data_IF_983547471384
#
_entry.id   IF_983547471384
#
_cell.length_a   1.000
_cell.length_b   1.000
_cell.length_c   1.000
_cell.angle_alpha   90.00
_cell.angle_beta   90.00
_cell.angle_gamma   90.00
#
_symmetry.space_group_name_H-M   'P 1'
#
loop_
_entity.id
_entity.type
_entity.pdbx_description
1 polymer ?
#
# COMPACT_ATOMS: atom_id res chain seq x y z
N UNK A 1 -14.33 32.95 -44.74
CA UNK A 1 -14.24 33.66 -43.02
C UNK A 1 -14.38 32.19 -42.27
N UNK A 2 -13.56 31.35 -41.75
CA UNK A 2 -13.78 30.34 -41.27
C UNK A 2 -12.95 30.33 -40.02
N UNK A 3 -13.42 30.39 -38.57
CA UNK A 3 -12.95 30.88 -37.42
C UNK A 3 -12.80 29.02 -37.38
N UNK A 4 -11.37 29.17 -36.66
CA UNK A 4 -10.83 28.17 -36.38
C UNK A 4 -11.00 28.59 -34.74
N UNK A 5 -11.68 27.46 -33.92
CA UNK A 5 -11.62 27.84 -32.09
C UNK A 5 -10.47 26.88 -32.24
N UNK A 6 -9.48 27.48 -31.47
CA UNK A 6 -8.40 26.76 -30.27
C UNK A 6 -8.90 26.28 -29.69
N UNK A 7 -8.98 24.48 -29.17
CA UNK A 7 -9.14 23.65 -28.17
C UNK A 7 -8.17 24.19 -27.52
N UNK A 8 -7.16 25.14 -26.64
CA UNK A 8 -7.16 25.03 -25.68
C UNK A 8 -6.95 24.17 -24.27
N UNK A 9 -6.86 22.46 -24.28
CA UNK A 9 -6.86 21.98 -23.46
C UNK A 9 -5.53 21.95 -22.89
N UNK A 10 -5.66 22.09 -21.33
CA UNK A 10 -4.68 21.75 -20.17
C UNK A 10 -3.89 20.45 -20.90
N UNK A 11 -2.74 20.38 -20.82
CA UNK A 11 -2.04 19.08 -20.86
C UNK A 11 -1.53 18.67 -19.20
N UNK A 12 -1.41 19.23 -18.58
CA UNK A 12 -1.32 19.04 -17.79
C UNK A 12 -2.12 18.42 -16.19
N UNK A 13 -3.49 18.51 -16.57
CA UNK A 13 -4.46 17.56 -15.89
C UNK A 13 -4.27 16.22 -16.62
N UNK A 14 -4.43 16.03 -17.62
CA UNK A 14 -4.41 14.16 -18.28
C UNK A 14 -2.71 13.55 -18.03
N UNK A 15 -1.71 14.03 -17.83
CA UNK A 15 -0.48 13.46 -17.07
C UNK A 15 -0.26 13.45 -15.84
N UNK A 16 -1.30 13.78 -15.19
CA UNK A 16 -1.29 13.63 -13.66
C UNK A 16 -1.84 12.24 -12.96
N UNK A 17 -2.85 12.43 -13.81
CA UNK A 17 -4.33 11.57 -13.84
C UNK A 17 -3.44 10.40 -14.15
N UNK A 18 -2.75 10.50 -15.33
CA UNK A 18 -2.57 8.94 -15.76
C UNK A 18 -1.46 8.14 -15.03
N UNK A 19 -0.81 9.23 -14.23
CA UNK A 19 0.38 9.23 -12.95
C UNK A 19 -0.01 8.19 -12.11
N UNK A 20 -1.05 8.91 -11.25
CA UNK A 20 -1.56 8.15 -10.38
C UNK A 20 -2.61 6.59 -10.81
N UNK A 21 -3.05 6.42 -11.85
CA UNK A 21 -3.37 5.21 -12.42
C UNK A 21 -2.11 4.17 -12.35
N UNK A 22 -1.46 2.77 -11.67
CA UNK A 22 -0.56 2.38 -11.61
C UNK A 22 -0.91 1.81 -13.32
N UNK A 23 0.71 1.70 -13.83
CA UNK A 23 0.72 1.49 -15.53
C UNK A 23 -0.19 0.66 -15.80
N UNK A 24 -0.42 -0.41 -14.75
CA UNK A 24 -1.07 -1.89 -15.82
C UNK A 24 -2.84 -1.27 -16.06
N UNK A 25 -3.28 -0.24 -14.95
CA UNK A 25 -4.63 0.08 -15.24
C UNK A 25 -4.86 1.13 -16.69
N UNK A 26 -3.60 1.61 -17.26
CA UNK A 26 -3.31 2.17 -18.53
C UNK A 26 -3.54 1.03 -19.72
N UNK A 27 -2.96 -0.25 -19.47
CA UNK A 27 -3.17 -0.81 -20.95
C UNK A 27 -4.46 -1.34 -21.18
N UNK A 28 -5.42 -1.44 -20.06
CA UNK A 28 -6.87 -1.61 -20.07
C UNK A 28 -7.55 -0.65 -20.95
N UNK A 29 -7.56 0.68 -20.99
CA UNK A 29 -7.96 1.85 -21.27
C UNK A 29 -7.91 2.02 -22.93
N UNK A 30 -6.68 1.45 -23.36
CA UNK A 30 -6.24 1.67 -24.76
C UNK A 30 -6.55 1.28 -26.27
N UNK A 31 -7.69 -0.44 -25.21
CA UNK A 31 -7.99 -0.90 -25.56
C UNK A 31 -9.81 -0.54 -26.21
N UNK A 32 -10.17 0.29 -26.15
CA UNK A 32 -11.42 0.55 -25.48
C UNK A 32 -12.34 2.03 -26.56
N UNK A 33 -11.46 2.25 -26.97
CA UNK A 33 -12.32 3.96 -27.17
C UNK A 33 -12.83 3.84 -29.02
N UNK A 34 -13.43 2.94 -29.21
CA UNK A 34 -14.91 2.94 -29.81
C UNK A 34 -15.66 3.66 -29.39
N UNK A 35 -15.78 5.02 -30.14
CA UNK A 35 -17.09 6.24 -29.70
C UNK A 35 -18.20 5.13 -30.32
N UNK A 36 -19.23 5.00 -29.29
CA UNK A 36 -20.49 4.65 -29.75
C UNK A 36 -21.51 5.47 -30.07
N UNK A 37 -20.99 6.46 -31.08
CA UNK A 37 -22.58 7.29 -31.27
C UNK A 37 -23.74 6.87 -32.20
N UNK A 38 -24.78 7.53 -31.25
CA UNK A 38 -26.02 6.67 -31.72
C UNK A 38 -26.12 6.36 -33.01
N UNK A 39 -26.32 5.04 -33.18
CA UNK A 39 -27.49 4.45 -34.14
C UNK A 39 -27.46 2.90 -33.85
N UNK A 40 -29.23 2.34 -33.93
CA UNK A 40 -29.47 1.43 -33.02
C UNK A 40 -28.64 0.20 -34.39
N UNK A 41 -27.57 -0.37 -33.83
CA UNK A 41 -27.28 -1.81 -34.16
C UNK A 41 -25.85 -1.81 -34.39
N UNK A 42 -25.42 -2.25 -32.76
CA UNK A 42 -23.88 -3.12 -32.77
C UNK A 42 -24.22 -4.13 -32.42
N UNK A 43 -24.14 -5.30 -33.72
CA UNK A 43 -23.78 -6.48 -33.61
C UNK A 43 -22.38 -6.91 -32.99
N UNK A 44 -21.70 -5.56 -32.13
CA UNK A 44 -19.79 -6.01 -31.66
C UNK A 44 -20.16 -4.93 -30.45
N UNK A 45 -21.40 -5.11 -29.97
CA UNK A 45 -20.81 -4.78 -28.40
C UNK A 45 -20.41 -5.51 -27.74
N UNK A 46 -19.06 -5.79 -27.25
CA UNK A 46 -18.11 -6.13 -26.34
C UNK A 46 -19.21 -6.15 -25.24
N UNK A 47 -19.50 -7.66 -24.66
CA UNK A 47 -19.84 -7.57 -23.39
C UNK A 47 -18.68 -7.78 -22.50
N UNK A 48 -18.46 -6.40 -21.84
CA UNK A 48 -17.53 -6.07 -20.88
C UNK A 48 -18.19 -6.52 -19.86
N UNK A 49 -17.78 -7.67 -19.26
CA UNK A 49 -18.86 -8.51 -17.90
C UNK A 49 -17.72 -7.81 -17.21
N UNK A 50 -18.20 -7.05 -16.07
CA UNK A 50 -17.76 -6.44 -15.13
C UNK A 50 -16.68 -7.34 -14.23
N UNK A 51 -15.42 -6.73 -14.20
CA UNK A 51 -14.44 -7.43 -13.11
C UNK A 51 -14.08 -6.88 -11.55
N UNK A 52 -14.42 -7.20 -10.85
CA UNK A 52 -14.13 -7.11 -9.33
C UNK A 52 -12.60 -7.33 -9.18
N UNK A 53 -11.68 -6.13 -8.50
CA UNK A 53 -10.58 -6.13 -8.35
C UNK A 53 -10.34 -5.28 -7.18
N UNK A 54 -9.54 -6.18 -6.48
CA UNK A 54 -8.89 -5.31 -5.06
C UNK A 54 -7.41 -4.69 -4.84
N UNK A 55 -7.38 -4.08 -4.74
CA UNK A 55 -6.28 -3.02 -4.94
C UNK A 55 -5.37 -3.21 -3.29
N UNK A 56 -6.39 -2.49 -1.82
CA UNK A 56 -6.07 -2.48 -0.72
C UNK A 56 -6.25 -3.49 0.40
N UNK A 57 -5.46 -3.86 1.43
CA UNK A 57 -5.54 -5.36 2.30
C UNK A 57 -5.10 -5.04 3.55
N UNK A 58 -6.10 -5.71 4.56
CA UNK A 58 -5.51 -5.16 6.14
C UNK A 58 -5.83 -6.37 6.41
N UNK A 59 -4.77 -6.91 7.63
CA UNK A 59 -5.15 -8.36 8.51
C UNK A 59 -4.65 -7.79 9.85
N UNK A 60 -5.92 -8.07 10.66
CA UNK A 60 -6.06 -7.85 12.42
C UNK A 60 -6.49 -8.93 12.72
N UNK A 61 -7.16 -9.10 14.07
CA UNK A 61 -8.13 -9.45 14.76
C UNK A 61 -9.32 -8.52 14.87
N UNK A 62 -9.86 -8.44 14.20
CA UNK A 62 -10.79 -7.62 13.79
C UNK A 62 -12.35 -7.89 14.63
N UNK A 63 -12.46 -9.07 14.46
CA UNK A 63 -14.04 -9.49 15.50
C UNK A 63 -13.42 -10.24 17.42
N UNK A 64 -12.37 -10.00 17.53
CA UNK A 64 -11.74 -9.96 19.12
C UNK A 64 -11.63 -10.88 19.30
N UNK A 65 -11.29 -12.49 18.73
CA UNK A 65 -11.33 -13.78 18.66
C UNK A 65 -10.22 -14.39 18.96
N UNK A 66 -9.05 -13.48 19.03
CA UNK A 66 -7.79 -13.93 19.08
C UNK A 66 -7.00 -14.67 17.96
N UNK A 67 -7.99 -14.76 16.41
CA UNK A 67 -7.08 -15.05 14.84
C UNK A 67 -7.46 -14.30 14.02
N UNK A 68 -6.60 -14.01 13.22
CA UNK A 68 -6.56 -13.14 12.38
C UNK A 68 -7.72 -13.01 11.05
N UNK A 69 -8.41 -12.08 10.93
CA UNK A 69 -9.13 -11.60 9.90
C UNK A 69 -8.65 -10.78 9.08
N UNK A 70 -9.50 -10.45 7.84
CA UNK A 70 -8.87 -10.23 6.90
C UNK A 70 -9.90 -9.07 6.48
N UNK A 71 -9.68 -7.86 5.96
CA UNK A 71 -10.08 -6.84 5.00
C UNK A 71 -9.57 -6.56 4.04
N UNK A 72 -10.24 -6.63 2.72
CA UNK A 72 -9.40 -5.93 1.69
C UNK A 72 -10.58 -4.79 0.40
N UNK A 73 -10.30 -3.90 -0.26
CA UNK A 73 -10.76 -3.50 -0.89
C UNK A 73 -11.55 -4.62 -2.24
N UNK A 74 -12.33 -4.05 -2.89
CA UNK A 74 -13.56 -4.95 -3.75
C UNK A 74 -13.84 -3.76 -4.84
N UNK A 75 -13.50 -3.56 -5.87
CA UNK A 75 -14.16 -2.30 -6.97
C UNK A 75 -14.44 -3.00 -7.93
N UNK A 76 -15.90 -2.73 -8.45
CA UNK A 76 -16.61 -3.34 -9.73
C UNK A 76 -16.18 -2.33 -10.59
N UNK A 77 -15.37 -2.74 -12.06
CA UNK A 77 -14.67 -2.22 -12.75
C UNK A 77 -15.99 -2.35 -14.18
N UNK A 78 -16.78 -0.98 -14.50
CA UNK A 78 -17.79 -1.50 -15.50
C UNK A 78 -17.49 -0.70 -16.88
N UNK A 79 -16.44 -0.44 -16.86
CA UNK A 79 -15.67 0.84 -18.14
C UNK A 79 -15.58 2.26 -18.05
N UNK A 80 -16.80 2.69 -17.32
CA UNK A 80 -16.44 4.08 -17.32
C UNK A 80 -16.62 3.97 -15.30
N UNK A 81 -16.01 5.50 -14.70
CA UNK A 81 -16.19 5.54 -13.60
C UNK A 81 -17.83 6.30 -13.27
N UNK A 82 -18.25 6.33 -11.83
CA UNK A 82 -17.55 5.87 -11.06
C UNK A 82 -17.73 4.58 -10.54
N UNK A 83 -16.67 3.52 -10.05
CA UNK A 83 -16.14 2.75 -9.83
C UNK A 83 -16.31 2.19 -8.04
N UNK A 84 -17.59 2.15 -8.00
CA UNK A 84 -18.66 1.80 -6.49
C UNK A 84 -17.52 0.72 -5.60
N UNK A 85 -16.56 0.80 -4.75
CA UNK A 85 -16.35 0.28 -3.64
C UNK A 85 -16.83 -0.10 -2.68
N UNK A 86 -16.12 -1.48 -2.37
CA UNK A 86 -16.50 -1.57 -0.72
C UNK A 86 -15.19 -2.42 0.04
N UNK A 87 -15.77 -2.64 1.32
CA UNK A 87 -14.45 -3.52 2.33
C UNK A 87 -15.58 -4.46 2.41
N UNK A 88 -14.60 -5.76 2.01
CA UNK A 88 -14.90 -6.92 2.09
C UNK A 88 -13.75 -7.17 3.45
N UNK A 89 -14.71 -7.83 4.59
CA UNK A 89 -14.30 -8.32 5.55
C UNK A 89 -14.96 -9.90 5.86
N UNK A 90 -13.38 -10.80 5.60
CA UNK A 90 -13.38 -12.09 5.88
C UNK A 90 -13.01 -12.25 7.76
N UNK A 91 -13.72 -12.79 7.98
CA UNK A 91 -13.78 -12.65 9.85
C UNK A 91 -13.54 -14.17 10.17
N UNK A 92 -12.06 -13.97 10.69
CA UNK A 92 -11.64 -15.73 11.40
C UNK A 92 -12.90 -16.43 12.10
N UNK A 93 -13.56 -17.32 12.07
CA UNK A 93 -13.72 -18.72 12.88
C UNK A 93 -12.82 -19.39 13.72
N UNK A 94 -11.86 -19.21 13.43
CA UNK A 94 -11.02 -20.40 13.90
C UNK A 94 -9.74 -20.45 12.93
N UNK A 95 -8.62 -21.20 13.37
CA UNK A 95 -7.59 -21.51 13.23
C UNK A 95 -8.19 -22.17 10.98
N UNK A 96 -7.74 -21.43 10.53
CA UNK A 96 -7.93 -20.96 8.35
C UNK A 96 -9.15 -21.36 8.26
N UNK A 97 -10.47 -20.85 8.75
CA UNK A 97 -11.50 -20.75 8.98
C UNK A 97 -12.50 -19.42 8.66
N UNK A 98 -13.04 -19.26 7.78
CA UNK A 98 -13.38 -17.53 7.52
C UNK A 98 -15.00 -17.83 7.50
N UNK A 99 -15.33 -16.93 7.72
CA UNK A 99 -16.64 -16.59 7.71
C UNK A 99 -17.55 -15.89 6.32
N UNK A 100 -18.30 -15.95 5.46
CA UNK A 100 -18.88 -15.19 4.56
C UNK A 100 -18.76 -13.90 4.98
N UNK A 101 -18.14 -13.44 3.46
CA UNK A 101 -17.64 -11.84 3.70
C UNK A 101 -18.90 -10.90 4.11
N UNK A 102 -18.58 -9.92 5.13
CA UNK A 102 -19.35 -8.92 5.18
C UNK A 102 -19.10 -7.43 4.46
N UNK A 103 -19.84 -6.77 3.66
CA UNK A 103 -19.54 -5.81 2.93
C UNK A 103 -20.01 -4.41 3.51
N UNK A 104 -18.69 -3.44 3.66
CA UNK A 104 -19.25 -2.37 4.15
C UNK A 104 -19.01 -0.99 2.63
N UNK A 105 -19.96 -0.35 2.20
CA UNK A 105 -19.38 0.23 1.20
C UNK A 105 -18.31 1.35 1.90
N UNK A 106 -17.42 1.71 0.70
CA UNK A 106 -16.59 2.35 0.49
C UNK A 106 -16.08 3.67 -0.50
N UNK A 107 -16.80 4.08 -0.87
CA UNK A 107 -17.19 4.95 -1.84
C UNK A 107 -16.58 4.94 -3.58
N UNK A 108 -15.71 5.74 -3.58
CA UNK A 108 -15.25 5.43 -5.23
C UNK A 108 -14.12 4.96 -5.31
N UNK A 109 -13.56 3.86 -6.25
CA UNK A 109 -12.14 3.28 -6.60
C UNK A 109 -10.88 3.57 -5.16
N UNK A 110 -11.39 2.46 -3.94
CA UNK A 110 -10.37 2.41 -2.95
C UNK A 110 -9.08 1.75 -3.05
N UNK A 111 -8.29 2.53 -3.02
CA UNK A 111 -6.94 2.13 -3.49
C UNK A 111 -5.81 0.79 -2.55
N UNK A 112 -6.03 1.57 -0.92
CA UNK A 112 -5.09 1.05 -0.06
C UNK A 112 -5.79 1.63 0.97
N UNK A 113 -5.44 0.43 1.79
CA UNK A 113 -5.90 -0.08 3.51
C UNK A 113 -4.93 0.22 4.36
N UNK A 114 -5.29 0.96 5.60
CA UNK A 114 -4.51 0.95 6.85
C UNK A 114 -4.84 0.59 7.82
N UNK A 115 -4.59 0.06 9.04
CA UNK A 115 -5.33 -0.22 10.38
C UNK A 115 -4.81 0.54 11.37
N UNK A 116 -5.13 -0.08 12.60
CA UNK A 116 -4.93 1.10 13.60
C UNK A 116 -6.21 0.74 14.40
N UNK A 117 -6.09 0.62 16.21
CA UNK A 117 -7.27 1.48 17.10
C UNK A 117 -7.23 2.94 16.88
N UNK A 118 -8.03 3.58 16.20
CA UNK A 118 -7.87 4.88 16.05
C UNK A 118 -8.91 5.70 16.80
N UNK A 119 -10.10 5.12 17.91
CA UNK A 119 -10.68 5.45 18.76
C UNK A 119 -10.80 4.92 20.21
N UNK A 120 -9.58 4.32 20.76
CA UNK A 120 -8.82 3.51 21.94
C UNK A 120 -10.23 2.74 22.33
N UNK A 121 -10.78 2.02 21.76
CA UNK A 121 -12.09 0.63 22.25
C UNK A 121 -11.00 -0.43 22.25
N UNK A 122 -9.82 -0.64 21.46
CA UNK A 122 -9.29 -1.48 21.58
C UNK A 122 -9.14 -2.93 20.50
N UNK A 123 -10.19 -2.34 19.73
CA UNK A 123 -10.33 -3.07 18.55
C UNK A 123 -9.69 -2.14 17.17
N UNK A 124 -8.91 -3.13 15.99
CA UNK A 124 -8.75 -2.66 14.99
C UNK A 124 -9.49 -1.99 13.90
N UNK A 125 -9.51 -0.36 13.78
CA UNK A 125 -10.01 0.45 12.75
C UNK A 125 -9.48 0.40 11.55
N UNK A 126 -10.15 0.85 10.31
CA UNK A 126 -9.85 0.48 8.67
C UNK A 126 -9.72 2.35 8.21
N UNK A 127 -8.44 2.44 7.81
CA UNK A 127 -8.98 3.64 6.88
C UNK A 127 -8.05 3.50 5.49
N UNK A 128 -9.07 3.95 4.53
CA UNK A 128 -9.28 3.55 3.62
C UNK A 128 -9.08 5.02 2.65
N UNK A 129 -7.82 4.65 1.20
CA UNK A 129 -7.58 6.04 0.69
C UNK A 129 -7.94 5.64 -0.12
N UNK A 130 -9.22 6.68 -0.51
CA UNK A 130 -9.61 6.87 -2.44
C UNK A 130 -9.09 8.01 -3.07
N UNK A 131 -8.84 7.36 -4.17
CA UNK A 131 -7.91 8.79 -5.02
C UNK A 131 -9.24 9.08 -5.78
N UNK A 132 -9.87 8.49 -6.64
CA UNK A 132 -11.25 9.26 -7.70
C UNK A 132 -12.20 10.21 -6.31
N UNK A 133 -12.52 9.80 -5.70
CA UNK A 133 -13.24 10.46 -4.25
C UNK A 133 -12.52 11.88 -3.46
N UNK A 134 -11.46 11.73 -3.61
CA UNK A 134 -10.31 12.17 -2.82
C UNK A 134 -10.55 12.19 -1.67
N UNK A 135 -10.74 11.33 -1.11
CA UNK A 135 -10.79 10.83 0.70
C UNK A 135 -10.10 9.99 1.14
N UNK A 136 -9.60 10.26 2.50
CA UNK A 136 -9.67 8.88 3.38
C UNK A 136 -11.14 9.09 3.98
N UNK A 137 -11.13 7.82 3.99
CA UNK A 137 -12.66 6.91 4.82
C UNK A 137 -12.10 6.62 5.73
N UNK A 138 -12.50 6.66 7.28
CA UNK A 138 -12.05 6.04 8.80
C UNK A 138 -13.73 4.76 9.15
N UNK A 139 -13.09 4.23 9.47
CA UNK A 139 -14.01 3.36 9.48
C UNK A 139 -13.91 2.36 10.69
N UNK A 140 -15.00 3.04 11.90
CA UNK A 140 -14.89 2.29 13.33
C UNK A 140 -15.55 1.16 13.25
N UNK A 141 -14.88 0.17 13.98
CA UNK A 141 -15.24 -1.13 13.74
C UNK A 141 -16.18 -0.90 15.03
N UNK A 142 -17.57 -1.86 15.22
CA UNK A 142 -18.47 -1.88 16.02
C UNK A 142 -18.15 -2.78 17.64
N UNK A 143 -17.79 -2.38 18.24
CA UNK A 143 -17.73 -2.63 19.81
C UNK A 143 -18.63 -3.13 20.58
N UNK A 144 -19.88 -3.30 19.70
CA UNK A 144 -21.31 -3.72 19.74
C UNK A 144 -21.23 -4.91 19.08
N UNK A 145 -20.71 -4.95 17.98
CA UNK A 145 -20.43 -6.16 17.12
C UNK A 145 -18.79 -6.62 16.37
N UNK A 146 -17.78 -6.99 16.74
CA UNK A 146 -16.62 -6.57 16.72
C UNK A 146 -16.36 -7.45 14.98
N UNK A 147 -15.86 -6.72 14.41
CA UNK A 147 -15.96 -7.53 12.64
C UNK A 147 -16.33 -6.52 11.79
N UNK A 148 -17.71 -5.66 12.28
CA UNK A 148 -18.70 -4.71 11.89
C UNK A 148 -17.85 -3.80 11.60
N UNK A 149 -18.41 -2.59 10.23
CA UNK A 149 -17.42 -1.68 10.64
C UNK A 149 -18.98 -0.21 10.39
N UNK A 150 -18.88 0.96 10.86
CA UNK A 150 -19.98 1.55 11.06
C UNK A 150 -19.63 2.97 9.88
N UNK A 151 -20.66 3.37 9.12
CA UNK A 151 -20.49 4.35 8.32
C UNK A 151 -19.09 5.44 8.50
N UNK A 152 -18.41 5.49 7.10
CA UNK A 152 -17.30 6.02 7.64
C UNK A 152 -17.13 7.39 8.02
N UNK A 153 -16.18 8.11 8.88
CA UNK A 153 -15.72 9.24 8.99
C UNK A 153 -15.06 9.95 7.65
N UNK A 154 -15.09 10.64 6.54
CA UNK A 154 -14.68 11.24 5.77
C UNK A 154 -14.35 12.19 5.77
N UNK A 155 -12.78 12.23 4.93
CA UNK A 155 -11.72 13.30 4.95
C UNK A 155 -11.57 13.77 4.07
N UNK A 156 -11.43 15.09 3.88
CA UNK A 156 -11.18 15.28 2.33
C UNK A 156 -9.85 15.18 2.19
N UNK A 157 -8.99 14.54 1.05
CA UNK A 157 -7.58 14.31 1.00
C UNK A 157 -7.90 13.61 -0.38
N UNK A 158 -7.51 15.35 -1.71
CA UNK A 158 -7.49 15.23 -2.66
C UNK A 158 -6.43 14.49 -3.75
N UNK A 159 -6.85 12.97 -3.90
CA UNK A 159 -6.22 12.68 -4.80
C UNK A 159 -5.30 11.52 -4.24
N UNK A 160 -5.61 11.14 -2.47
CA UNK A 160 -5.29 10.18 -1.39
C UNK A 160 -4.89 8.76 -2.48
N UNK A 161 -3.89 8.25 -2.08
CA UNK A 161 -3.39 7.26 -3.03
C UNK A 161 -3.00 6.24 -2.12
N UNK A 162 -2.39 6.64 -0.77
CA UNK A 162 -1.70 5.71 0.33
C UNK A 162 -2.07 6.40 1.55
N UNK A 163 -1.96 5.75 3.11
CA UNK A 163 -1.86 6.39 4.02
C UNK A 163 -0.87 5.75 4.76
N UNK A 164 -0.27 6.41 5.61
CA UNK A 164 0.14 6.15 6.97
C UNK A 164 0.02 6.40 7.71
N UNK A 165 -0.01 5.66 9.46
CA UNK A 165 -0.91 5.94 10.62
C UNK A 165 0.59 6.10 11.16
N UNK A 166 0.86 6.98 12.28
CA UNK A 166 1.54 7.28 13.53
C UNK A 166 1.55 7.80 14.49
N UNK A 167 1.89 8.30 15.72
CA UNK A 167 1.35 9.53 16.23
C UNK A 167 2.59 10.35 15.93
N UNK A 168 2.33 11.66 15.32
CA UNK A 168 3.29 12.51 14.66
C UNK A 168 3.74 13.57 15.63
N UNK A 169 2.88 13.70 16.72
CA UNK A 169 2.95 15.13 17.72
C UNK A 169 3.27 14.57 19.16
N UNK A 170 3.34 13.61 19.61
CA UNK A 170 3.77 12.64 19.93
C UNK A 170 2.54 12.49 21.37
N UNK A 171 1.61 12.82 21.41
CA UNK A 171 0.13 12.82 22.17
C UNK A 171 -0.55 11.80 22.64
N UNK A 172 0.25 10.55 21.97
CA UNK A 172 -0.03 9.03 22.54
C UNK A 172 -1.77 8.57 21.49
N UNK A 173 -2.11 9.56 20.27
CA UNK A 173 -3.07 9.32 19.25
C UNK A 173 -2.62 9.08 18.04
N UNK A 174 -3.02 7.68 17.11
CA UNK A 174 -2.13 7.42 16.29
C UNK A 174 -3.42 8.88 14.90
N UNK A 175 -2.29 9.69 14.61
CA UNK A 175 -2.07 10.33 13.27
C UNK A 175 -2.49 9.97 12.19
N UNK A 176 -2.58 10.74 11.09
CA UNK A 176 -2.89 10.47 9.24
C UNK A 176 -2.27 11.27 8.61
N UNK A 177 -1.10 10.53 7.99
CA UNK A 177 -0.45 11.46 6.87
C UNK A 177 -0.78 10.24 5.45
N UNK A 178 -1.64 11.39 4.91
CA UNK A 178 -1.72 10.86 3.31
C UNK A 178 -0.72 11.05 2.02
N UNK A 179 -0.34 10.82 1.07
CA UNK A 179 -0.04 10.46 0.01
C UNK A 179 -0.70 10.75 -1.03
N UNK A 180 -0.62 12.47 -1.40
CA UNK A 180 -1.62 12.95 -2.79
C UNK A 180 -1.09 13.88 -3.17
N UNK A 181 -1.32 14.90 -3.80
CA UNK A 181 -0.98 15.88 -4.72
C UNK A 181 -0.04 16.67 -3.80
N UNK A 182 -0.60 16.75 -2.38
CA UNK A 182 0.70 17.33 -1.46
C UNK A 182 0.99 15.70 -0.49
N UNK A 183 1.57 15.93 0.29
CA UNK A 183 1.63 14.78 1.42
C UNK A 183 0.99 16.38 3.17
N UNK A 184 -0.05 15.69 3.12
CA UNK A 184 -1.13 15.86 4.09
C UNK A 184 -1.16 15.10 5.63
N UNK A 185 -0.92 16.05 6.66
CA UNK A 185 -0.89 15.31 8.02
C UNK A 185 -2.32 15.84 8.52
N UNK A 186 -3.60 14.90 9.06
CA UNK A 186 -4.41 15.13 9.80
C UNK A 186 -4.19 14.71 11.01
N UNK A 187 -3.78 15.69 12.29
CA UNK A 187 -3.45 14.98 13.58
C UNK A 187 -5.12 15.22 14.34
N UNK A 188 -5.18 13.69 15.47
CA UNK A 188 -6.25 13.44 15.84
C UNK A 188 -6.15 14.18 17.26
N UNK A 189 -7.13 14.77 17.56
CA UNK A 189 -7.36 15.43 18.85
C UNK A 189 -8.00 15.43 19.58
N UNK A 190 -8.74 13.89 19.94
CA UNK A 190 -9.29 13.29 20.60
C UNK A 190 -9.89 12.16 19.92
N UNK A 191 -9.80 10.66 20.70
CA UNK A 191 -10.28 9.45 20.25
C UNK A 191 -11.26 9.63 18.95
N UNK A 192 -11.07 9.18 17.58
CA UNK A 192 -11.72 8.87 16.55
C UNK A 192 -12.07 10.31 16.17
N UNK A 193 -11.19 11.68 16.39
CA UNK A 193 -11.64 13.11 15.82
C UNK A 193 -10.22 13.50 15.60
N UNK A 194 -10.35 14.01 14.12
CA UNK A 194 -9.39 14.18 12.95
C UNK A 194 -9.51 16.26 13.71
N UNK A 195 -8.54 16.82 13.15
CA UNK A 195 -8.35 18.42 12.96
C UNK A 195 -8.52 18.50 11.21
N UNK A 196 -8.80 19.71 10.67
CA UNK A 196 -8.28 20.26 9.97
C UNK A 196 -6.62 19.62 8.49
N UNK A 197 -6.95 19.34 7.60
CA UNK A 197 -5.24 18.50 7.35
C UNK A 197 -4.11 19.81 7.36
N UNK A 198 -3.04 19.36 7.62
CA UNK A 198 -1.57 20.34 7.65
C UNK A 198 -0.80 19.82 6.44
N UNK A 199 -0.68 20.62 5.41
CA UNK A 199 0.17 20.20 4.17
C UNK A 199 1.82 20.43 4.54
N UNK A 200 2.31 19.12 4.35
CA UNK A 200 3.61 18.88 5.05
C UNK A 200 4.57 19.20 3.60
N UNK A 201 3.95 18.65 2.45
CA UNK A 201 4.95 19.21 1.45
C UNK A 201 4.02 18.95 0.22
N UNK A 202 4.56 19.83 -0.51
CA UNK A 202 3.09 20.34 -1.99
C UNK A 202 3.67 19.75 -3.16
N UNK A 203 5.38 19.25 -2.86
CA UNK A 203 5.20 18.38 -4.40
C UNK A 203 4.71 16.93 -5.06
N UNK A 204 4.05 16.69 -4.35
CA UNK A 204 2.69 15.54 -4.44
C UNK A 204 3.84 14.10 -4.58
N UNK A 205 3.02 13.10 -3.71
CA UNK A 205 4.10 12.33 -3.57
C UNK A 205 3.79 10.67 -3.76
N UNK A 206 4.02 9.93 -4.34
CA UNK A 206 3.00 8.46 -4.78
C UNK A 206 3.14 7.67 -3.73
N UNK A 207 4.03 7.73 -2.56
CA UNK A 207 3.89 6.97 -1.38
C UNK A 207 4.08 7.72 -0.35
N UNK A 208 3.73 7.38 1.18
CA UNK A 208 4.24 8.02 2.37
C UNK A 208 4.93 6.72 3.14
N UNK A 209 5.85 6.86 4.04
CA UNK A 209 6.11 6.28 5.33
C UNK A 209 6.62 6.99 6.21
N UNK A 210 6.29 6.60 7.85
CA UNK A 210 6.66 7.32 8.93
C UNK A 210 6.84 6.69 9.93
N UNK A 211 7.98 7.20 10.82
CA UNK A 211 9.13 6.64 11.38
C UNK A 211 10.03 7.37 12.20
N UNK A 212 10.47 7.49 13.14
CA UNK A 212 11.54 8.05 13.99
C UNK A 212 12.75 7.88 13.05
N UNK A 213 13.43 8.48 12.18
CA UNK A 213 14.45 8.08 11.59
C UNK A 213 15.81 9.24 12.14
N UNK A 214 15.59 10.06 13.15
CA UNK A 214 16.11 10.89 13.40
C UNK A 214 16.88 10.39 15.22
N UNK A 215 15.57 9.36 15.66
CA UNK A 215 16.20 9.11 17.13
C UNK A 215 15.72 9.94 18.25
N UNK A 216 14.79 11.01 18.16
CA UNK A 216 14.02 11.61 18.57
C UNK A 216 12.96 11.50 19.31
N UNK A 217 12.41 10.25 18.84
CA UNK A 217 11.38 9.55 19.71
C UNK A 217 10.04 10.04 19.01
N UNK A 218 10.35 10.86 18.34
CA UNK A 218 8.67 11.43 17.10
C UNK A 218 8.74 10.93 15.76
N UNK A 219 7.76 10.69 15.08
CA UNK A 219 7.73 10.15 13.83
C UNK A 219 8.34 10.83 12.77
N UNK A 220 8.81 10.80 11.87
CA UNK A 220 9.45 11.54 10.46
C UNK A 220 8.69 10.69 9.04
N UNK A 221 8.51 11.99 8.31
CA UNK A 221 8.17 11.70 7.38
C UNK A 221 9.21 11.28 6.13
N UNK A 222 8.72 9.54 5.40
CA UNK A 222 9.69 9.78 4.04
C UNK A 222 8.74 9.45 3.10
N UNK A 223 9.01 10.40 1.93
CA UNK A 223 7.85 10.04 0.40
C UNK A 223 8.97 9.84 -0.42
N UNK A 224 8.37 9.19 -1.84
CA UNK A 224 7.98 9.11 -3.18
C UNK A 224 7.93 10.41 -3.83
N UNK A 225 8.85 10.63 -4.62
CA UNK A 225 8.22 11.62 -5.64
C UNK A 225 8.61 11.61 -6.75
N UNK A 226 8.29 12.15 -8.00
CA UNK A 226 9.25 11.67 -9.57
C UNK A 226 11.07 11.93 -9.55
N UNK A 227 11.32 12.11 -8.75
CA UNK A 227 12.66 12.15 -8.17
C UNK A 227 13.65 10.93 -7.65
N UNK A 228 12.77 10.66 -6.51
CA UNK A 228 13.25 9.31 -5.62
C UNK A 228 12.60 9.78 -4.42
N UNK A 229 13.48 9.37 -3.43
CA UNK A 229 12.89 9.44 -1.38
C UNK A 229 13.60 10.52 -1.31
N UNK A 230 12.16 11.06 -0.22
CA UNK A 230 13.05 12.51 0.64
C UNK A 230 12.64 11.89 1.66
N UNK A 231 12.85 12.88 3.05
CA UNK A 231 12.77 12.43 4.29
C UNK A 231 12.57 14.14 4.88
N UNK A 232 11.80 14.50 5.52
CA UNK A 232 10.91 15.29 6.23
C UNK A 232 11.22 15.06 7.91
N UNK A 233 12.21 15.81 8.71
CA UNK A 233 12.61 15.61 9.86
C UNK A 233 11.75 16.48 10.72
N UNK A 234 11.05 15.36 11.57
CA UNK A 234 10.50 16.47 11.87
C UNK A 234 11.37 17.01 13.17
N UNK A 235 10.81 18.37 13.38
CA UNK A 235 11.64 19.70 14.06
C UNK A 235 11.20 20.30 15.64
N UNK A 236 11.42 20.15 16.79
CA UNK A 236 10.56 20.93 17.41
C UNK A 236 10.29 19.89 19.00
N UNK A 237 9.71 20.47 20.19
CA UNK A 237 9.34 19.81 21.05
C UNK A 237 8.15 18.96 20.61
N UNK A 238 7.98 17.73 21.33
CA UNK A 238 6.78 17.02 21.33
C UNK A 238 5.26 18.17 21.50
N UNK A 239 4.27 17.63 20.34
CA UNK A 239 3.19 19.06 20.22
C UNK A 239 3.22 19.88 18.99
N UNK A 240 4.67 19.89 18.53
CA UNK A 240 4.61 20.90 17.35
C UNK A 240 4.48 20.06 16.05
N UNK A 241 3.87 20.58 15.02
CA UNK A 241 3.86 19.76 14.02
C UNK A 241 4.91 20.62 12.85
N UNK A 242 6.11 20.54 13.06
CA UNK A 242 7.18 21.46 12.59
C UNK A 242 8.34 20.27 11.80
N UNK A 243 7.94 20.40 10.89
CA UNK A 243 9.13 19.40 10.19
C UNK A 243 10.03 20.16 9.05
N UNK A 244 11.06 19.86 8.92
CA UNK A 244 12.61 20.36 8.02
C UNK A 244 12.43 20.60 6.60
N UNK A 245 12.93 21.47 6.18
CA UNK A 245 12.70 21.12 4.39
C UNK A 245 13.38 19.87 4.64
N UNK A 246 12.42 19.21 3.00
CA UNK A 246 12.76 17.75 2.69
C UNK A 246 14.23 17.63 2.06
N UNK A 247 14.89 16.78 2.76
CA UNK A 247 15.87 16.06 1.91
C UNK A 247 15.82 14.60 0.95
N UNK A 248 16.32 14.74 -0.43
CA UNK A 248 16.74 13.83 -0.66
C UNK A 248 17.60 12.66 -0.18
N UNK A 249 17.08 11.54 -0.19
CA UNK A 249 18.25 10.77 0.07
C UNK A 249 18.14 9.60 -0.47
N UNK A 250 17.57 9.26 -1.88
CA UNK A 250 17.89 8.14 -2.41
C UNK A 250 17.37 9.14 -3.75
N UNK A 251 18.11 8.78 -5.14
CA UNK A 251 17.69 9.09 -6.11
C UNK A 251 17.33 8.46 -7.15
N UNK A 252 15.98 8.40 -7.61
CA UNK A 252 15.44 7.33 -8.66
C UNK A 252 16.35 7.07 -9.76
N UNK A 253 16.20 5.77 -10.10
CA UNK A 253 17.02 5.22 -11.55
C UNK A 253 15.84 5.87 -12.09
N UNK A 254 16.96 7.04 -13.73
CA UNK A 254 16.24 7.66 -14.50
C UNK A 254 14.95 6.06 -15.32
N UNK A 255 14.12 6.42 -14.99
CA UNK A 255 12.81 5.23 -15.65
C UNK A 255 11.74 6.47 -15.98
N UNK A 256 11.39 7.25 -17.16
CA UNK A 256 10.37 7.88 -17.53
C UNK A 256 9.02 7.39 -17.48
N UNK A 257 9.05 6.19 -17.48
CA UNK A 257 7.34 5.05 -17.57
C UNK A 257 7.37 4.75 -15.73
N UNK A 258 7.83 4.96 -15.19
CA UNK A 258 7.88 4.40 -13.58
C UNK A 258 8.14 5.89 -12.81
N UNK A 259 8.52 6.92 -13.12
CA UNK A 259 8.67 7.95 -12.27
C UNK A 259 7.95 7.72 -10.96
N UNK A 260 8.32 8.01 -9.78
CA UNK A 260 7.84 8.03 -8.46
C UNK A 260 7.27 6.42 -8.29
N UNK A 261 7.67 5.29 -9.04
CA UNK A 261 6.98 4.15 -8.60
C UNK A 261 7.92 3.17 -7.60
N UNK A 262 8.94 4.20 -6.69
CA UNK A 262 9.18 3.58 -5.43
C UNK A 262 8.21 3.47 -4.30
N UNK A 263 8.52 2.50 -3.53
CA UNK A 263 7.73 2.20 -2.85
C UNK A 263 8.74 2.13 -1.35
N UNK A 264 8.40 2.80 -0.06
CA UNK A 264 8.98 3.03 1.19
C UNK A 264 8.69 2.10 2.41
N UNK A 265 9.54 1.14 2.89
CA UNK A 265 9.42 0.51 4.10
C UNK A 265 10.36 1.27 5.11
N UNK A 266 9.70 1.55 6.67
CA UNK A 266 10.61 2.43 7.51
C UNK A 266 10.80 0.86 8.98
N UNK A 267 12.25 0.43 8.85
CA UNK A 267 12.27 -0.53 10.40
C UNK A 267 13.86 -1.08 10.84
N UNK A 268 14.05 -0.95 12.17
CA UNK A 268 15.33 -1.28 12.30
C UNK A 268 15.73 -2.84 11.44
N UNK A 269 16.51 -3.06 10.83
CA UNK A 269 16.54 -3.79 9.59
C UNK A 269 18.06 -4.39 10.16
N UNK A 270 18.33 -3.71 11.34
CA UNK A 270 19.76 -4.69 11.95
C UNK A 270 19.76 -4.22 12.86
N UNK A 271 19.17 -4.13 13.54
CA UNK A 271 18.92 -4.52 15.36
C UNK A 271 19.82 -3.53 16.05
N UNK A 272 19.90 -2.19 15.71
CA UNK A 272 20.58 -1.24 16.08
C UNK A 272 19.87 -0.40 17.00
N UNK A 273 18.88 -0.33 16.94
CA UNK A 273 17.36 0.59 17.62
C UNK A 273 17.77 1.75 16.50
N UNK A 274 17.82 1.92 15.71
CA UNK A 274 17.91 3.21 14.32
C UNK A 274 16.83 2.39 13.48
N UNK A 275 16.11 3.39 12.99
CA UNK A 275 14.82 2.91 11.66
C UNK A 275 15.86 2.95 10.69
N UNK A 276 15.89 2.33 9.88
CA UNK A 276 16.17 2.23 8.26
C UNK A 276 15.47 2.25 7.33
N UNK A 277 15.71 2.56 6.37
CA UNK A 277 15.13 2.83 4.90
C UNK A 277 14.91 1.54 3.76
N UNK A 278 13.96 1.26 3.90
CA UNK A 278 14.01 -0.05 2.33
C UNK A 278 13.03 0.45 1.44
N UNK A 279 13.91 0.47 0.41
CA UNK A 279 13.13 1.41 -1.03
C UNK A 279 13.12 0.26 -2.27
N UNK A 280 11.86 0.18 -2.66
CA UNK A 280 11.93 -0.51 -4.23
C UNK A 280 12.51 1.22 -5.33
N UNK A 281 13.10 -0.22 -6.00
CA UNK A 281 13.52 0.67 -7.80
C UNK A 281 13.13 0.04 -8.80
N UNK A 282 12.51 0.35 -9.45
CA UNK A 282 11.68 -0.64 -10.68
C UNK A 282 13.02 -0.50 -11.54
N UNK A 283 13.91 -0.05 -11.57
CA UNK A 283 15.31 -0.15 -12.46
C UNK A 283 15.34 0.83 -13.78
N UNK A 284 16.18 1.02 -14.49
CA UNK A 284 15.94 1.75 -15.49
C UNK A 284 15.26 1.31 -16.62
N UNK A 285 15.00 2.38 -17.42
CA UNK A 285 14.01 2.13 -18.72
C UNK A 285 14.98 0.85 -19.86
N UNK A 286 14.53 -0.20 -19.89
CA UNK A 286 15.25 -0.95 -21.08
C UNK A 286 15.97 -2.66 -20.84
N UNK A 287 15.90 -2.62 -19.15
CA UNK A 287 15.88 -4.07 -18.76
C UNK A 287 17.01 -4.54 -17.76
N UNK A 288 17.51 -3.63 -17.16
CA UNK A 288 18.10 -4.11 -15.53
C UNK A 288 16.87 -4.20 -14.65
N UNK A 289 17.03 -5.85 -14.03
CA UNK A 289 16.41 -6.14 -12.97
C UNK A 289 15.99 -4.65 -11.73
N UNK A 290 14.21 -5.46 -11.37
CA UNK A 290 13.95 -4.15 -10.23
C UNK A 290 14.68 -4.86 -9.04
N UNK A 291 15.29 -3.74 -8.33
CA UNK A 291 15.80 -3.96 -7.10
C UNK A 291 14.87 -3.41 -5.51
N UNK A 292 15.48 -3.94 -4.62
CA UNK A 292 15.35 -3.47 -3.31
C UNK A 292 16.44 -2.71 -3.18
N UNK A 293 16.49 -1.77 -2.45
CA UNK A 293 17.62 -0.82 -1.67
C UNK A 293 17.27 -0.51 -0.27
N UNK A 294 18.59 -0.95 0.87
CA UNK A 294 18.73 -0.85 2.04
C UNK A 294 19.52 -0.08 2.32
N UNK A 295 18.74 1.25 2.98
CA UNK A 295 19.58 2.40 3.40
C UNK A 295 19.78 2.60 4.97
N UNK A 296 20.73 1.77 5.89
CA UNK A 296 20.90 1.62 7.03
C UNK A 296 21.41 3.76 7.44
N UNK A 297 20.47 3.49 8.52
CA UNK A 297 20.37 4.81 9.61
C UNK A 297 21.96 4.80 9.87
N UNK A 298 22.75 5.90 9.52
CA UNK A 298 24.49 6.31 10.26
C UNK A 298 24.26 6.75 11.74
N UNK A 299 24.79 5.91 13.11
CA UNK A 299 24.68 5.92 14.06
C UNK A 299 24.97 7.01 15.11
N UNK A 300 26.50 7.50 13.88
CA UNK A 300 27.00 8.66 14.27
C UNK A 300 26.75 10.10 13.79
N UNK A 301 25.39 10.06 12.93
CA UNK A 301 24.57 11.25 12.78
C UNK A 301 23.30 11.03 12.22
N UNK A 302 22.48 11.49 13.18
CA UNK A 302 20.97 10.49 13.24
C UNK A 302 20.09 11.88 12.29
N UNK A 303 19.25 10.68 11.74
CA UNK A 303 18.71 11.24 10.13
C UNK A 303 19.42 11.73 9.11
N UNK A 304 20.89 11.03 9.27
CA UNK A 304 21.49 10.44 7.69
C UNK A 304 21.36 8.87 7.37
N UNK A 305 21.75 8.47 6.38
CA UNK A 305 22.21 7.46 5.87
C UNK A 305 22.84 6.92 5.26
N UNK A 306 23.73 5.99 5.81
CA UNK A 306 24.73 5.05 5.17
C UNK A 306 24.13 4.99 3.27
N UNK A 307 25.58 4.48 2.29
CA UNK A 307 25.61 4.42 1.20
C UNK A 307 24.41 3.07 1.07
N UNK A 308 23.85 3.13 0.09
CA UNK A 308 22.74 2.19 0.01
C UNK A 308 22.86 0.85 -1.04
N UNK A 309 22.97 -0.34 -0.15
CA UNK A 309 22.60 -1.73 -0.50
C UNK A 309 21.62 -2.08 -1.07
N UNK A 310 21.91 -2.76 -2.54
CA UNK A 310 21.08 -2.83 -3.21
C UNK A 310 20.80 -4.15 -3.97
N UNK A 311 19.72 -4.71 -3.98
CA UNK A 311 19.42 -6.76 -3.92
C UNK A 311 18.51 -6.67 -4.89
N UNK A 312 18.29 -7.48 -6.40
CA UNK A 312 17.87 -8.12 -7.07
C UNK A 312 16.67 -8.26 -6.53
N UNK A 313 15.39 -8.14 -7.35
CA UNK A 313 14.18 -9.22 -7.16
C UNK A 313 13.62 -9.31 -8.29
N UNK A 314 12.57 -9.99 -8.13
CA UNK A 314 12.01 -10.84 -9.79
C UNK A 314 12.56 -9.77 -10.74
N UNK A 315 12.72 -10.15 -12.09
CA UNK A 315 12.75 -9.86 -13.02
C UNK A 315 11.25 -9.07 -13.94
N UNK A 316 11.07 -7.70 -14.10
CA UNK A 316 10.34 -7.44 -15.40
C UNK A 316 8.95 -7.56 -13.86
N UNK A 317 9.34 -7.39 -12.87
CA UNK A 317 8.31 -6.96 -11.62
C UNK A 317 8.30 -5.75 -11.23
N UNK A 318 6.98 -4.55 -11.25
CA UNK A 318 6.94 -3.69 -10.54
C UNK A 318 6.37 -3.74 -9.11
N UNK A 319 7.12 -3.41 -8.34
CA UNK A 319 6.82 -3.19 -6.55
C UNK A 319 5.38 -2.47 -6.46
N UNK A 320 4.84 -3.31 -5.97
CA UNK A 320 3.22 -2.73 -5.63
C UNK A 320 2.96 -2.41 -3.95
N UNK A 321 3.51 -3.59 -3.24
CA UNK A 321 3.43 -3.40 -2.13
C UNK A 321 5.33 -3.89 -1.62
N UNK A 322 5.82 -3.06 -0.21
CA UNK A 322 6.36 -3.70 0.68
C UNK A 322 6.11 -3.74 1.96
N UNK A 323 6.76 -4.74 2.50
CA UNK A 323 6.50 -4.67 3.97
C UNK A 323 7.84 -5.60 4.69
N UNK A 324 8.22 -5.04 6.06
CA UNK A 324 8.90 -5.51 6.29
C UNK A 324 9.05 -6.51 7.94
N UNK A 325 9.06 -7.29 7.75
CA UNK A 325 8.54 -8.53 9.02
C UNK A 325 9.52 -9.64 9.03
N UNK A 326 9.36 -10.56 10.37
CA UNK A 326 10.47 -11.65 10.76
C UNK A 326 9.61 -12.41 10.28
N UNK A 327 9.18 -12.99 8.55
CA UNK A 327 8.56 -14.21 8.08
C UNK A 327 9.57 -15.06 8.63
N UNK A 328 10.81 -15.95 9.41
CA UNK A 328 11.27 -17.28 9.15
C UNK A 328 11.40 -17.41 9.88
N UNK A 329 10.84 -16.64 10.95
CA UNK A 329 10.71 -16.77 12.58
C UNK A 329 12.22 -17.18 13.97
N UNK A 330 12.94 -16.32 12.90
CA UNK A 330 14.44 -15.92 13.69
C UNK A 330 14.43 -15.03 14.60
N UNK A 331 13.95 -13.89 14.22
CA UNK A 331 13.93 -12.84 14.98
C UNK A 331 14.77 -12.27 14.33
N UNK A 332 14.98 -11.87 13.04
CA UNK A 332 15.22 -10.88 11.88
C UNK A 332 14.31 -10.49 11.08
N UNK A 333 14.52 -9.14 11.00
CA UNK A 333 13.44 -8.71 10.20
C UNK A 333 14.02 -9.10 8.34
N UNK A 334 12.71 -9.52 7.82
CA UNK A 334 13.03 -9.88 6.20
C UNK A 334 12.30 -9.17 5.26
N UNK A 335 12.50 -9.23 4.12
CA UNK A 335 11.94 -8.14 3.50
C UNK A 335 11.00 -8.69 2.46
N UNK A 336 9.58 -8.60 2.31
CA UNK A 336 8.63 -9.46 1.16
C UNK A 336 7.82 -7.73 0.38
N UNK A 337 8.37 -8.41 -1.10
CA UNK A 337 8.14 -7.23 -1.76
C UNK A 337 6.85 -8.03 -3.08
N UNK A 338 5.69 -7.49 -2.85
CA UNK A 338 4.69 -7.60 -3.91
C UNK A 338 4.94 -6.77 -5.00
N UNK A 339 4.35 -7.26 -6.26
CA UNK A 339 4.46 -7.15 -7.68
C UNK A 339 3.88 -7.68 -8.86
N UNK A 340 3.74 -7.30 -9.62
CA UNK A 340 2.92 -7.52 -11.02
C UNK A 340 3.02 -9.10 -11.43
N UNK A 341 4.40 -9.98 -11.30
CA UNK A 341 4.42 -11.39 -11.39
C UNK A 341 5.08 -12.00 -10.58
N UNK A 342 5.22 -11.43 -9.32
CA UNK A 342 5.67 -12.31 -8.16
C UNK A 342 6.00 -11.55 -7.13
N UNK A 343 5.74 -12.28 -5.89
CA UNK A 343 5.85 -11.99 -4.04
C UNK A 343 7.42 -12.45 -3.92
N UNK A 344 8.10 -11.00 -4.24
CA UNK A 344 10.00 -11.37 -3.43
C UNK A 344 10.33 -11.63 -2.06
N UNK A 345 10.88 -12.17 -1.77
CA UNK A 345 10.77 -12.60 -0.19
C UNK A 345 12.58 -12.61 -0.01
N UNK A 346 13.23 -11.61 0.52
CA UNK A 346 14.60 -11.78 0.73
C UNK A 346 14.80 -11.37 2.37
N UNK A 347 15.44 -13.33 2.69
CA UNK A 347 15.39 -13.18 3.97
C UNK A 347 17.00 -12.44 4.68
N UNK A 348 16.73 -12.00 5.88
CA UNK A 348 17.83 -11.38 6.16
C UNK A 348 19.22 -12.37 6.48
N UNK A 349 20.54 -12.27 6.49
CA UNK A 349 21.66 -12.67 7.07
C UNK A 349 21.66 -12.89 8.10
N UNK A 350 21.61 -14.16 8.94
CA UNK A 350 22.08 -14.28 10.47
C UNK A 350 23.19 -13.78 10.69
N UNK A 351 24.29 -14.01 9.84
CA UNK A 351 26.00 -13.86 9.92
C UNK A 351 26.00 -12.11 9.98
N UNK A 352 25.49 -11.66 9.41
CA UNK A 352 25.47 -9.98 9.09
C UNK A 352 24.12 -9.31 8.69
N UNK A 353 24.00 -8.86 10.26
CA UNK A 353 22.85 -8.10 10.01
C UNK A 353 22.61 -6.98 9.42
N UNK A 354 21.23 -6.22 8.90
CA UNK A 354 21.01 -5.27 7.97
C UNK A 354 21.52 -5.99 6.72
N UNK A 355 22.22 -7.02 6.18
CA UNK A 355 22.15 -7.48 4.92
C UNK A 355 21.22 -8.76 4.63
N UNK A 356 20.68 -9.07 3.23
CA UNK A 356 19.82 -9.74 2.89
C UNK A 356 20.18 -10.81 1.87
N UNK A 357 19.90 -12.29 2.19
CA UNK A 357 19.80 -12.97 0.95
C UNK A 357 19.54 -13.19 -0.38
N UNK A 358 19.73 -13.25 -1.19
CA UNK A 358 19.15 -13.70 -2.30
C UNK A 358 17.67 -14.02 -2.75
N UNK A 359 16.67 -13.15 -3.52
CA UNK A 359 15.54 -12.87 -3.15
C UNK A 359 15.22 -14.54 -3.55
N UNK A 360 14.05 -15.14 -2.68
CA UNK A 360 13.28 -15.98 -3.01
C UNK A 360 11.77 -15.75 -3.94
N UNK A 361 11.69 -16.05 -5.08
CA UNK A 361 10.50 -15.47 -5.83
C UNK A 361 8.97 -16.51 -6.11
N UNK A 362 8.15 -16.58 -5.69
CA UNK A 362 7.08 -16.79 -5.63
C UNK A 362 5.86 -16.43 -6.84
N UNK A 363 5.74 -16.91 -7.70
CA UNK A 363 4.51 -16.56 -8.78
C UNK A 363 3.22 -15.84 -8.01
N UNK A 364 3.17 -15.05 -8.58
CA UNK A 364 1.75 -14.59 -8.22
C UNK A 364 1.71 -13.37 -9.15
N UNK A 365 0.27 -13.26 -9.77
CA UNK A 365 -0.04 -11.95 -10.53
C UNK A 365 -0.99 -11.06 -9.91
N UNK A 366 -0.13 -9.80 -10.02
CA UNK A 366 -0.83 -8.52 -9.42
C UNK A 366 -0.71 -8.53 -8.03
N UNK A 367 0.11 -8.62 -7.32
CA UNK A 367 0.16 -8.66 -6.03
C UNK A 367 0.20 -7.44 -5.41
N UNK A 368 -1.00 -6.62 -5.27
CA UNK A 368 -1.43 -5.22 -5.11
C UNK A 368 -0.89 -4.39 -3.80
N UNK A 369 -1.55 -5.59 -2.86
CA UNK A 369 -1.19 -5.63 -1.29
C UNK A 369 -1.06 -6.81 -0.62
N UNK A 370 0.48 -6.20 0.17
CA UNK A 370 0.77 -7.56 1.00
C UNK A 370 0.15 -7.38 2.53
N UNK A 371 0.08 -8.38 3.19
CA UNK A 371 -0.47 -8.65 4.74
C UNK A 371 0.51 -9.76 4.95
N UNK A 372 1.37 -9.16 6.48
CA UNK A 372 1.85 -10.70 7.18
C UNK A 372 1.23 -10.66 8.48
N UNK A 373 0.59 -12.38 8.33
CA UNK A 373 -0.03 -12.98 9.61
C UNK A 373 -0.12 -14.46 9.88
N UNK A 374 -0.49 -14.81 11.08
CA UNK A 374 -0.64 -16.23 10.76
C UNK A 374 -2.06 -16.01 10.75
N UNK A 375 -2.36 -16.69 9.34
CA UNK A 375 -3.79 -17.03 9.17
C UNK A 375 -4.87 -18.28 9.44
N UNK A 376 -4.41 -19.13 9.35
CA UNK A 376 -4.14 -20.97 9.30
C UNK A 376 -4.35 -21.15 11.36
N UNK A 377 -3.81 -20.56 12.11
CA UNK A 377 -3.17 -21.07 13.12
C UNK A 377 -1.85 -22.29 13.45
N UNK A 378 -1.16 -22.14 13.09
CA UNK A 378 0.09 -22.49 13.28
C UNK A 378 0.71 -22.53 14.07
N UNK A 379 0.78 -20.71 14.07
CA UNK A 379 2.04 -20.19 14.82
C UNK A 379 3.29 -19.98 13.77
N UNK A 380 3.25 -20.18 12.71
CA UNK A 380 3.60 -19.19 11.65
C UNK A 380 3.20 -18.11 11.18
N UNK A 381 3.62 -17.24 10.30
CA UNK A 381 3.38 -16.15 9.67
C UNK A 381 3.17 -16.35 8.26
N UNK A 382 1.68 -16.37 7.43
CA UNK A 382 1.65 -16.32 6.27
C UNK A 382 1.69 -14.77 5.36
N UNK A 383 1.82 -14.78 4.64
CA UNK A 383 1.97 -13.63 2.98
C UNK A 383 0.16 -13.66 2.48
N UNK A 384 -0.47 -12.94 2.79
CA UNK A 384 -1.33 -12.39 2.63
C UNK A 384 -1.63 -11.39 1.35
N UNK A 385 -2.08 -11.18 0.49
CA UNK A 385 -1.91 -11.02 -1.30
C UNK A 385 -3.48 -10.41 -1.53
N UNK A 386 -3.65 -8.88 -1.57
CA UNK A 386 -5.03 -8.33 -2.50
C UNK A 386 -4.26 -8.94 -4.04
N UNK A 387 -4.94 -9.36 -4.72
CA UNK A 387 -4.55 -9.77 -5.81
C UNK A 387 -5.64 -9.08 -7.05
N UNK A 388 -4.94 -8.67 -8.29
CA UNK A 388 -5.52 -8.41 -9.13
C UNK A 388 -6.62 -9.31 -9.61
N UNK A 389 -7.37 -8.75 -10.87
CA UNK A 389 -7.99 -9.31 -11.72
C UNK A 389 -7.85 -10.73 -12.86
N UNK A 390 -6.30 -10.41 -12.83
CA UNK A 390 -6.00 -11.40 -13.77
C UNK A 390 -5.60 -13.09 -13.37
N UNK A 391 -5.76 -12.85 -12.16
CA UNK A 391 -5.93 -14.22 -11.10
C UNK A 391 -7.11 -15.69 -11.48
N UNK A 392 -6.72 -16.15 -12.29
CA UNK A 392 -7.48 -17.69 -12.63
C UNK A 392 -7.85 -17.99 -11.40
N UNK A 393 -8.89 -18.10 -10.72
CA UNK A 393 -9.18 -18.94 -9.87
C UNK A 393 -9.43 -20.78 -10.48
N UNK A 394 -8.84 -21.23 -9.68
CA UNK A 394 -8.83 -22.95 -10.00
C UNK A 394 -10.56 -23.11 -10.24
N UNK A 395 -10.59 -23.28 -11.58
CA UNK A 395 -11.91 -23.47 -12.31
C UNK A 395 -12.23 -22.57 -13.25
N UNK A 396 -11.76 -21.34 -13.56
CA UNK A 396 -12.43 -20.48 -14.28
C UNK A 396 -13.69 -19.56 -14.18
N UNK A 397 -13.60 -19.45 -12.86
CA UNK A 397 -14.45 -18.36 -12.22
C UNK A 397 -13.10 -17.18 -11.57
N UNK A 398 -13.38 -16.14 -12.08
CA UNK A 398 -12.54 -14.89 -11.04
C UNK A 398 -13.06 -14.71 -10.36
N UNK A 399 -12.51 -15.24 -9.46
CA UNK A 399 -13.27 -14.48 -7.57
C UNK A 399 -12.14 -13.83 -7.27
N UNK A 400 -12.73 -12.62 -6.75
CA UNK A 400 -11.59 -11.64 -5.82
C UNK A 400 -11.90 -11.87 -4.42
N UNK A 401 -11.11 -13.29 -3.98
CA UNK A 401 -11.01 -13.36 -2.76
C UNK A 401 -9.28 -13.21 -2.55
N UNK A 402 -8.61 -13.05 -1.29
CA UNK A 402 -7.09 -12.63 -1.13
C UNK A 402 -6.54 -13.99 -1.64
N UNK A 403 -5.22 -13.67 -1.80
CA UNK A 403 -4.37 -15.06 -1.92
C UNK A 403 -3.55 -14.97 -0.55
N UNK A 404 -3.46 -16.67 -0.47
CA UNK A 404 -2.49 -16.79 0.58
C UNK A 404 -0.92 -17.75 0.06
N UNK A 405 0.07 -17.55 0.76
CA UNK A 405 1.19 -17.94 0.57
C UNK A 405 1.54 -18.75 1.92
N UNK A 406 1.26 -19.88 2.06
CA UNK A 406 1.07 -20.27 3.68
C UNK A 406 3.21 -20.62 4.05
N UNK A 407 3.29 -20.30 5.26
CA UNK A 407 4.45 -20.76 5.17
C UNK A 407 4.68 -22.56 5.48
N UNK A 408 6.25 -22.71 5.07
CA UNK A 408 6.16 -24.04 5.71
C UNK A 408 6.61 -24.22 7.07
N UNK A 409 6.39 -25.15 7.32
CA UNK A 409 6.42 -25.59 9.23
C UNK A 409 7.62 -26.22 8.97
N UNK A 410 7.87 -26.94 7.80
CA UNK A 410 9.66 -27.98 7.33
C UNK A 410 10.78 -26.92 6.97
N UNK A 411 10.75 -25.97 6.69
CA UNK A 411 11.33 -24.99 6.09
C UNK A 411 10.99 -23.46 6.15
N UNK A 412 11.69 -22.73 7.33
CA UNK A 412 11.36 -21.55 7.96
C UNK A 412 11.46 -20.67 6.78
N UNK A 413 11.02 -19.73 6.67
CA UNK A 413 11.24 -18.58 5.48
C UNK A 413 10.43 -19.10 4.27
N UNK A 414 10.36 -20.25 3.93
CA UNK A 414 9.52 -20.46 2.47
C UNK A 414 8.09 -20.65 2.77
N UNK A 415 7.71 -20.63 1.10
CA UNK A 415 6.14 -20.53 1.36
C UNK A 415 5.54 -21.73 0.02
N UNK A 416 4.30 -21.81 0.36
CA UNK A 416 3.27 -22.78 -0.87
C UNK A 416 3.30 -22.16 -1.65
N UNK A 417 2.62 -22.19 -2.62
CA UNK A 417 2.32 -22.32 -3.76
C UNK A 417 0.84 -21.28 -3.05
N UNK A 418 0.72 -20.39 -4.46
CA UNK A 418 -0.64 -19.45 -3.83
C UNK A 418 -2.03 -19.98 -3.84
N UNK A 419 -2.58 -19.81 -2.59
CA UNK A 419 -3.79 -20.84 -2.61
C UNK A 419 -5.04 -19.20 -2.37
N UNK A 420 -6.26 -19.35 -3.19
CA UNK A 420 -7.24 -18.52 -2.68
C UNK A 420 -7.58 -18.96 -0.99
N UNK A 421 -8.20 -17.76 -0.62
CA UNK A 421 -8.91 -17.94 0.91
C UNK A 421 -9.91 -19.18 0.89
N UNK A 422 -10.17 -19.46 1.39
CA UNK A 422 -11.79 -20.80 1.43
C UNK A 422 -13.06 -19.69 1.27
#
# INVERSE_FOLDING_TARGET
MSQTTELNTAPALLGRAVRALRPWALLTVVGGLSSCGGYNNCDNCYNYTPSEVSYGLVAADFNGNGFTSIVQTSTVKSGFAPYPGNLKAYLSTGAGAFAAPVLTSDGDNPLYLATADLNGDHLSDIVSASYEDGTLAVFFNDAQSPGTFNSPLVLSSPGASQVAIGDMNGDGLPDLVSADYNVSLFLQTSPGTFASPIPLYSGGANWVAVGDLNGDGIPDVALTDNVGVKVLMHTGAAAATTYAAPVTVFTQTANAAFAGANLIAIADVNGDGLNDLVITDPGPAGGAAPTVSVLLQDPAHPGQFLPAVSYATAAGSLAQSIVVADVSGDGLPDIVIGGDNAVSVLLQDPSTPGTFLAATNYPVEDANQIAIADVNGDGLVDIIIATGPTHPSVGGVITNHPGVLLQSATAPGTFTALQDLP
#
